data_IF_783010986094
#
_entry.id   IF_783010986094
#
_cell.length_a   1.000
_cell.length_b   1.000
_cell.length_c   1.000
_cell.angle_alpha   90.00
_cell.angle_beta   90.00
_cell.angle_gamma   90.00
#
_symmetry.space_group_name_H-M   'P 1'
#
loop_
_entity.id
_entity.type
_entity.pdbx_description
1 polymer ?
#
# COMPACT_ATOMS: atom_id res chain seq x y z
N UNK A 1 8.79 28.79 10.12
CA UNK A 1 8.95 27.29 10.49
C UNK A 1 9.55 26.83 9.35
N UNK A 2 10.87 26.76 8.53
CA UNK A 2 11.04 25.80 8.17
C UNK A 2 10.99 24.73 7.92
N UNK A 3 10.39 23.77 6.59
CA UNK A 3 10.02 22.20 6.43
C UNK A 3 11.81 22.48 5.87
N UNK A 4 12.27 21.34 7.28
CA UNK A 4 13.51 20.46 7.18
C UNK A 4 13.07 19.50 6.08
N UNK A 5 13.84 20.02 4.79
CA UNK A 5 14.00 18.58 3.43
C UNK A 5 14.48 17.25 4.11
N UNK A 6 13.77 16.33 3.43
CA UNK A 6 14.23 15.41 3.97
C UNK A 6 13.72 13.90 2.93
N UNK A 7 15.03 12.95 2.95
CA UNK A 7 14.91 11.74 2.57
C UNK A 7 14.07 10.62 2.82
N UNK A 8 12.73 10.10 2.47
CA UNK A 8 12.02 9.32 2.50
C UNK A 8 12.61 7.85 2.62
N UNK A 9 13.06 7.01 3.17
CA UNK A 9 12.87 5.78 2.52
C UNK A 9 11.42 4.86 2.61
N UNK A 10 11.49 3.67 1.71
CA UNK A 10 10.54 3.53 1.30
C UNK A 10 10.50 1.60 1.34
N UNK A 11 10.55 1.10 2.18
CA UNK A 11 10.40 -0.84 1.51
C UNK A 11 8.64 -0.94 0.78
N UNK A 12 9.45 -2.12 0.28
CA UNK A 12 8.10 -2.13 -0.48
C UNK A 12 7.87 -3.96 -0.48
N UNK A 13 6.64 -4.12 -0.38
CA UNK A 13 6.45 -5.71 -0.12
C UNK A 13 4.95 -6.17 -1.35
N UNK A 14 5.60 -7.56 -1.44
CA UNK A 14 3.90 -8.01 -1.80
C UNK A 14 3.80 -9.10 -1.04
N UNK A 15 2.91 -9.95 -1.39
CA UNK A 15 2.16 -11.37 -1.18
C UNK A 15 3.25 -12.17 -2.21
N UNK A 16 3.99 -13.21 -2.02
CA UNK A 16 4.62 -13.95 -2.86
C UNK A 16 3.17 -15.04 -3.77
N UNK A 17 2.77 -14.98 -3.66
CA UNK A 17 1.42 -15.79 -4.51
C UNK A 17 0.56 -14.24 -5.72
N UNK A 18 1.72 -13.40 -5.54
CA UNK A 18 1.07 -12.20 -6.23
C UNK A 18 2.54 -12.00 -7.36
N UNK A 19 1.79 -12.84 -8.12
CA UNK A 19 3.23 -13.23 -9.41
C UNK A 19 3.12 -12.14 -10.35
N UNK A 20 3.92 -11.00 -10.58
CA UNK A 20 3.64 -9.56 -11.30
C UNK A 20 4.91 -9.85 -11.60
N UNK A 21 5.16 -9.42 -13.01
CA UNK A 21 6.07 -8.82 -13.90
C UNK A 21 6.43 -7.23 -13.39
N UNK A 22 8.05 -7.62 -13.28
CA UNK A 22 8.72 -6.85 -13.02
C UNK A 22 8.38 -5.07 -13.16
N UNK A 23 8.20 -4.64 -14.34
CA UNK A 23 7.71 -3.35 -14.98
C UNK A 23 5.89 -2.81 -14.39
N UNK A 24 5.31 -4.56 -13.73
CA UNK A 24 3.93 -3.77 -13.27
C UNK A 24 4.42 -4.16 -12.01
N UNK A 25 5.42 -4.55 -11.27
CA UNK A 25 5.77 -4.54 -9.96
C UNK A 25 6.00 -2.58 -9.57
N UNK A 26 7.01 -1.89 -10.61
CA UNK A 26 7.20 -0.63 -10.76
C UNK A 26 5.93 0.05 -10.80
N UNK A 27 5.68 -0.15 -11.64
CA UNK A 27 3.85 1.02 -11.17
C UNK A 27 3.03 0.60 -10.34
N UNK A 28 2.91 -0.17 -9.93
CA UNK A 28 2.16 -0.98 -8.71
C UNK A 28 2.90 -0.09 -7.46
N UNK A 29 4.11 0.05 -7.58
CA UNK A 29 5.47 1.20 -6.44
C UNK A 29 4.42 2.30 -6.57
N UNK A 30 4.87 2.98 -8.27
CA UNK A 30 4.35 4.59 -7.54
C UNK A 30 2.81 4.70 -7.42
N UNK A 31 2.39 3.73 -7.57
CA UNK A 31 0.54 4.15 -7.17
C UNK A 31 0.41 3.93 -6.26
N UNK A 32 1.09 2.67 -5.15
CA UNK A 32 1.24 2.79 -3.70
C UNK A 32 1.49 4.02 -3.34
N UNK A 33 3.22 4.05 -3.09
CA UNK A 33 3.49 5.48 -2.72
C UNK A 33 2.54 7.07 -3.21
N UNK A 34 2.12 6.94 -4.04
CA UNK A 34 0.95 8.47 -4.63
C UNK A 34 0.20 7.79 -3.47
N UNK A 35 -0.49 7.06 -3.46
CA UNK A 35 -2.13 6.68 -2.46
C UNK A 35 -1.63 6.97 -1.16
N UNK A 36 -0.04 6.33 -0.71
CA UNK A 36 -0.03 6.40 0.72
C UNK A 36 0.33 7.78 1.53
N UNK A 37 0.67 8.65 0.40
CA UNK A 37 0.75 10.25 0.25
C UNK A 37 -0.49 10.96 0.58
N UNK A 38 -1.45 10.60 -0.40
CA UNK A 38 -2.65 10.87 0.23
C UNK A 38 -3.03 11.74 1.23
N UNK A 39 -2.57 10.96 2.60
CA UNK A 39 -2.71 11.24 3.75
C UNK A 39 -1.91 12.40 4.34
N UNK A 40 -0.76 12.89 3.10
CA UNK A 40 0.42 13.67 4.00
C UNK A 40 1.46 12.79 4.66
N UNK A 41 1.24 12.12 4.72
CA UNK A 41 2.17 10.88 6.01
C UNK A 41 3.48 10.63 5.35
N UNK A 42 4.59 10.47 5.58
CA UNK A 42 5.87 9.14 4.95
C UNK A 42 5.84 8.10 5.42
N UNK A 43 5.53 7.62 4.74
CA UNK A 43 5.56 5.67 4.34
C UNK A 43 6.64 5.26 4.99
N UNK A 44 7.14 4.60 5.65
CA UNK A 44 8.29 3.90 5.89
C UNK A 44 8.13 2.64 5.20
N UNK A 45 7.10 1.72 5.18
CA UNK A 45 6.75 0.19 4.32
C UNK A 45 5.39 0.23 3.94
N UNK A 46 5.14 -0.14 2.81
CA UNK A 46 3.64 -0.72 2.02
C UNK A 46 3.94 -1.98 1.47
N UNK A 47 2.79 -2.40 1.63
CA UNK A 47 2.46 -3.27 1.42
C UNK A 47 1.38 -3.71 0.37
N UNK A 48 1.64 -4.34 -1.26
CA UNK A 48 0.81 -4.35 -2.38
C UNK A 48 0.45 -5.72 -2.12
N UNK A 49 -0.63 -5.65 -2.34
CA UNK A 49 -1.71 -6.79 -1.64
C UNK A 49 -2.82 -7.36 -2.68
N UNK A 50 -2.49 -7.08 -3.88
CA UNK A 50 -3.22 -7.04 -4.83
C UNK A 50 -3.02 -6.29 -6.05
N UNK A 51 -2.72 -7.08 -7.50
CA UNK A 51 -3.41 -6.36 -8.76
C UNK A 51 -3.82 -5.04 -9.09
N UNK A 52 -4.17 -4.18 -10.08
CA UNK A 52 -5.11 -3.37 -10.23
C UNK A 52 -6.21 -4.35 -10.60
N UNK A 53 -7.27 -4.02 -10.05
CA UNK A 53 -8.84 -4.77 -10.03
C UNK A 53 -9.53 -4.06 -9.68
N UNK A 54 -11.13 -4.26 -9.85
CA UNK A 54 -12.38 -3.85 -10.26
C UNK A 54 -13.30 -4.46 -9.11
N UNK A 55 -13.00 -5.06 -8.64
CA UNK A 55 -13.92 -5.91 -7.50
C UNK A 55 -13.45 -5.86 -6.02
N UNK A 56 -14.54 -5.60 -4.84
CA UNK A 56 -14.54 -5.74 -3.61
C UNK A 56 -15.60 -6.53 -2.95
N UNK A 57 -15.08 -6.48 -1.50
CA UNK A 57 -16.02 -7.27 -0.60
C UNK A 57 -17.10 -6.61 -0.40
N UNK A 58 -18.53 -7.05 -1.19
CA UNK A 58 -19.49 -6.34 -0.60
C UNK A 58 -20.30 -6.87 0.51
N UNK A 59 -20.80 -6.31 1.30
CA UNK A 59 -21.68 -7.09 2.58
C UNK A 59 -21.14 -8.32 3.46
N UNK A 60 -20.20 -8.44 3.63
CA UNK A 60 -19.37 -9.26 4.39
C UNK A 60 -18.84 -10.75 3.95
N UNK A 61 -18.99 -10.69 2.33
CA UNK A 61 -17.93 -11.70 2.00
C UNK A 61 -18.27 -12.18 0.35
N UNK A 62 -19.25 -11.17 -0.38
CA UNK A 62 -19.65 -11.63 -1.75
C UNK A 62 -18.99 -10.58 -2.51
N UNK A 63 -17.77 -10.86 -3.57
CA UNK A 63 -16.96 -10.37 -4.34
C UNK A 63 -18.05 -9.94 -5.32
N UNK A 64 -18.27 -8.20 -5.39
CA UNK A 64 -18.88 -7.64 -6.58
C UNK A 64 -18.31 -6.66 -7.39
N UNK A 65 -18.22 -5.96 -8.10
CA UNK A 65 -17.77 -4.81 -8.83
C UNK A 65 -18.25 -3.64 -8.01
N UNK A 66 -16.51 -3.27 -8.14
CA UNK A 66 -16.44 -1.99 -6.85
C UNK A 66 -17.13 -0.58 -7.57
N UNK A 67 -18.49 0.42 -6.78
CA UNK A 67 -18.30 1.30 -7.69
C UNK A 67 -18.02 2.40 -8.08
N UNK A 68 -16.51 2.30 -7.32
CA UNK A 68 -15.45 3.63 -7.60
C UNK A 68 -14.60 2.61 -8.45
N UNK A 69 -13.99 1.90 -9.47
CA UNK A 69 -13.91 0.91 -10.12
C UNK A 69 -12.42 0.52 -9.90
N UNK A 70 -11.56 0.76 -10.93
CA UNK A 70 -10.18 -0.01 -10.82
C UNK A 70 -9.49 0.99 -9.83
N UNK A 71 -8.86 0.01 -9.08
CA UNK A 71 -8.11 -0.05 -7.61
C UNK A 71 -6.84 -0.84 -7.14
N UNK A 72 -5.73 0.02 -7.05
CA UNK A 72 -4.82 -1.10 -6.64
C UNK A 72 -5.35 -1.48 -4.37
N UNK A 73 -5.37 -2.32 -4.05
CA UNK A 73 -5.42 -2.50 -2.35
C UNK A 73 -3.58 -3.08 -1.73
N UNK A 74 -3.88 -1.85 -0.73
CA UNK A 74 -2.09 -1.96 -0.03
C UNK A 74 -2.37 -1.52 1.33
N UNK A 75 -1.90 -1.54 2.22
CA UNK A 75 -1.45 -1.43 3.55
C UNK A 75 -0.32 -0.61 3.24
N UNK A 76 -0.76 0.87 4.36
CA UNK A 76 1.04 0.90 4.63
C UNK A 76 1.24 1.43 6.09
N UNK A 77 2.18 2.03 6.41
CA UNK A 77 2.63 2.11 7.95
C UNK A 77 3.36 3.42 7.76
N UNK A 78 3.49 4.51 8.71
CA UNK A 78 4.58 4.93 9.18
C UNK A 78 5.43 5.02 10.22
N UNK A 79 6.59 5.64 10.34
CA UNK A 79 7.50 5.30 11.73
C UNK A 79 6.70 5.35 13.11
N UNK A 80 5.40 6.02 13.35
CA UNK A 80 4.78 5.60 14.57
C UNK A 80 4.06 4.34 14.45
N UNK A 81 3.42 4.00 13.23
CA UNK A 81 2.69 2.75 13.25
C UNK A 81 3.47 1.74 13.35
N UNK A 82 4.32 1.90 13.06
CA UNK A 82 5.61 0.82 12.61
C UNK A 82 5.72 0.38 14.25
N UNK A 83 6.23 1.40 15.22
CA UNK A 83 6.64 1.04 16.15
C UNK A 83 5.50 0.28 17.25
N UNK A 84 4.29 1.11 17.11
CA UNK A 84 3.17 -0.32 17.47
C UNK A 84 2.45 -1.00 16.78
N UNK A 85 2.72 -1.72 16.12
CA UNK A 85 2.18 -2.85 15.17
C UNK A 85 0.89 -2.15 14.69
N UNK A 86 0.77 -1.33 13.67
CA UNK A 86 -0.31 -1.40 13.07
C UNK A 86 -0.37 -0.56 11.88
N UNK A 87 -1.16 -0.72 10.89
CA UNK A 87 -1.18 -0.42 9.41
C UNK A 87 -2.84 0.39 9.30
N UNK A 88 -2.45 1.43 8.35
CA UNK A 88 -3.72 1.64 7.74
C UNK A 88 -3.58 0.75 6.16
N UNK A 89 -5.16 0.09 5.98
CA UNK A 89 -5.52 -0.35 4.51
C UNK A 89 -6.00 0.69 3.32
N UNK A 90 -5.52 0.76 2.54
CA UNK A 90 -6.19 1.85 1.82
C UNK A 90 -6.18 1.10 0.12
N UNK A 91 -7.32 1.80 -0.75
CA UNK A 91 -7.04 1.50 -2.02
C UNK A 91 -6.91 2.79 -2.96
N UNK A 92 -5.77 2.80 -3.96
CA UNK A 92 -5.16 3.75 -4.50
C UNK A 92 -6.55 3.45 -6.21
N UNK A 93 -7.26 4.28 -6.25
CA UNK A 93 -8.20 4.16 -7.72
C UNK A 93 -7.81 4.80 -8.72
N UNK A 94 -7.94 4.23 -10.05
CA UNK A 94 -7.13 4.69 -11.46
C UNK A 94 -8.49 5.08 -12.74
N UNK A 95 -8.11 5.26 -13.47
CA UNK A 95 -9.17 5.10 -14.37
C UNK A 95 -9.35 4.36 -14.93
N UNK A 96 -8.66 3.28 -15.33
CA UNK A 96 -8.86 1.87 -15.70
C UNK A 96 -7.49 0.74 -15.65
N UNK A 97 -8.20 -0.48 -16.01
CA UNK A 97 -7.49 -1.65 -15.95
C UNK A 97 -5.49 -1.86 -16.08
N UNK A 98 -5.00 -0.76 -16.99
CA UNK A 98 -3.68 -0.62 -17.32
C UNK A 98 -3.25 0.98 -16.25
N UNK A 99 -4.13 1.32 -16.07
CA UNK A 99 -3.52 2.75 -15.47
C UNK A 99 -3.16 2.71 -14.14
N UNK A 100 -1.98 3.32 -13.48
CA UNK A 100 -1.32 3.62 -12.57
C UNK A 100 -1.44 4.80 -11.82
N UNK A 101 -1.75 5.59 -12.73
CA UNK A 101 -1.83 6.86 -12.44
C UNK A 101 -2.92 6.99 -11.51
N UNK A 102 -2.78 7.99 -10.01
CA UNK A 102 -3.70 7.98 -8.81
C UNK A 102 -4.59 8.89 -9.09
N UNK A 103 -6.32 8.59 -9.07
CA UNK A 103 -7.13 9.44 -9.62
C UNK A 103 -7.54 9.67 -8.23
N UNK A 104 -7.53 9.03 -7.49
CA UNK A 104 -8.11 9.00 -5.60
C UNK A 104 -7.73 8.13 -4.82
N UNK A 105 -7.72 8.58 -3.25
CA UNK A 105 -7.26 7.88 -2.64
C UNK A 105 -8.38 7.18 -1.29
N UNK A 106 -8.56 6.07 -0.91
CA UNK A 106 -9.81 5.76 0.32
C UNK A 106 -8.46 4.87 1.27
N UNK A 107 -8.80 5.68 2.50
CA UNK A 107 -8.14 4.84 3.49
C UNK A 107 -9.24 4.15 4.83
N UNK A 108 -8.59 3.11 5.48
CA UNK A 108 -9.62 2.57 6.10
C UNK A 108 -9.12 2.95 8.08
N UNK A 109 -9.34 2.85 8.68
CA UNK A 109 -8.72 3.59 10.37
C UNK A 109 -7.61 2.21 10.36
N UNK A 110 -6.79 2.90 11.24
CA UNK A 110 -5.69 2.09 11.21
C UNK A 110 -5.76 0.97 12.49
N UNK A 111 -5.16 -0.11 12.29
CA UNK A 111 -5.97 -1.75 12.73
C UNK A 111 -4.34 -1.96 12.92
N UNK A 112 -4.58 -3.44 13.98
CA UNK A 112 -3.16 -3.87 14.67
C UNK A 112 -2.97 -4.83 13.33
N UNK A 113 -1.83 -4.89 13.14
CA UNK A 113 -1.07 -5.66 12.33
C UNK A 113 -1.38 -7.12 11.94
N UNK A 114 -1.74 -7.68 13.18
CA UNK A 114 -2.48 -8.96 13.61
C UNK A 114 -3.80 -9.13 13.13
N UNK A 115 -4.33 -8.09 12.31
CA UNK A 115 -5.84 -8.32 12.07
C UNK A 115 -5.65 -9.04 10.66
N UNK A 116 -7.22 -10.23 11.14
CA UNK A 116 -7.12 -10.67 10.08
C UNK A 116 -7.92 -10.17 8.16
N UNK A 117 -7.59 -10.84 7.76
CA UNK A 117 -8.42 -10.67 6.26
C UNK A 117 -9.97 -10.86 6.46
N UNK A 118 -10.75 -10.09 6.77
CA UNK A 118 -11.97 -10.67 6.84
C UNK A 118 -12.30 -11.63 7.92
N UNK A 119 -13.44 -12.23 8.16
CA UNK A 119 -13.29 -12.83 9.33
C UNK A 119 -12.51 -14.10 9.78
N UNK A 120 -12.21 -15.05 8.64
CA UNK A 120 -11.10 -16.11 9.07
C UNK A 120 -10.01 -16.43 8.24
N UNK A 121 -9.11 -14.86 7.66
CA UNK A 121 -8.72 -14.82 6.84
C UNK A 121 -7.38 -14.75 7.20
N UNK A 122 -5.85 -14.38 6.63
CA UNK A 122 -4.46 -14.18 6.61
C UNK A 122 -4.62 -13.13 7.35
N UNK A 123 -3.59 -12.82 8.57
CA UNK A 123 -2.99 -11.64 8.93
C UNK A 123 -2.80 -10.75 7.53
N UNK A 124 -3.28 -9.52 7.42
CA UNK A 124 -2.78 -8.81 6.26
C UNK A 124 -1.04 -8.59 6.50
N UNK A 125 -0.54 -8.09 7.95
CA UNK A 125 0.62 -7.65 8.63
C UNK A 125 1.47 -8.97 9.31
N UNK A 126 2.04 -10.07 8.19
CA UNK A 126 2.90 -10.94 9.41
C UNK A 126 3.53 -9.94 10.39
N UNK A 127 3.57 -10.89 11.42
CA UNK A 127 4.66 -9.80 12.73
C UNK A 127 6.06 -10.25 11.97
N UNK A 128 6.34 -11.55 11.65
CA UNK A 128 7.91 -11.50 11.02
C UNK A 128 8.69 -10.91 9.84
N UNK A 129 7.31 -10.02 9.03
CA UNK A 129 7.74 -9.22 7.62
C UNK A 129 7.72 -10.27 6.56
N UNK A 130 8.98 -10.04 6.11
CA UNK A 130 9.26 -10.90 5.09
C UNK A 130 10.42 -12.36 5.33
N UNK A 131 10.29 -12.24 6.74
CA UNK A 131 10.68 -13.61 7.06
C UNK A 131 9.73 -14.42 7.69
N UNK A 132 8.43 -14.05 7.81
CA UNK A 132 7.31 -14.98 7.36
C UNK A 132 7.61 -15.16 5.69
N UNK A 133 7.33 -16.32 5.06
CA UNK A 133 7.46 -16.95 3.92
C UNK A 133 6.28 -16.42 3.11
N UNK A 134 5.20 -15.70 3.40
CA UNK A 134 4.42 -15.31 2.35
C UNK A 134 4.40 -14.16 2.00
N UNK A 135 5.77 -13.42 2.60
CA UNK A 135 6.10 -11.57 1.73
C UNK A 135 7.23 -11.62 1.39
N UNK A 136 6.81 -10.69 -0.01
CA UNK A 136 8.52 -11.23 -1.15
C UNK A 136 8.83 -9.47 -0.74
N UNK A 137 10.08 -8.97 -0.16
CA UNK A 137 10.61 -7.27 -0.39
C UNK A 137 11.03 -6.97 -1.96
N UNK A 138 9.92 -6.13 -2.68
CA UNK A 138 11.08 -5.47 -3.41
C UNK A 138 12.47 -5.05 -3.43
N UNK A 139 12.96 -6.03 -4.44
CA UNK A 139 14.92 -5.93 -4.50
C UNK A 139 15.12 -4.72 -4.81
N UNK A 140 14.23 -4.16 -6.04
CA UNK A 140 14.88 -2.68 -6.33
C UNK A 140 14.57 -1.53 -4.80
N UNK A 141 14.26 -1.82 -3.70
CA UNK A 141 14.12 -0.82 -2.42
C UNK A 141 15.11 -1.47 -1.64
N UNK A 142 15.13 -0.16 -0.15
CA UNK A 142 14.07 1.04 -0.18
C UNK A 142 14.31 2.20 -1.05
N UNK A 143 13.59 2.62 -1.91
CA UNK A 143 13.43 3.93 -2.57
C UNK A 143 13.28 5.09 -1.57
N UNK A 144 14.04 5.71 -2.10
CA UNK A 144 14.28 7.02 -1.53
C UNK A 144 13.69 7.83 -2.21
N UNK A 145 12.62 8.89 -1.47
CA UNK A 145 11.51 9.79 -2.14
C UNK A 145 11.95 11.44 -1.39
N UNK A 146 12.50 12.46 -2.23
CA UNK A 146 13.13 13.67 -1.61
C UNK A 146 11.94 14.50 -1.64
N UNK A 147 11.60 14.86 -0.41
CA UNK A 147 10.65 15.50 0.22
C UNK A 147 10.93 16.98 0.15
N UNK A 148 11.67 17.58 -0.95
CA UNK A 148 11.68 19.28 -1.07
C UNK A 148 10.95 19.94 -1.23
N UNK A 149 10.64 20.99 0.00
CA UNK A 149 9.13 21.73 -0.52
C UNK A 149 9.52 22.64 -2.01
N UNK A 150 8.20 22.59 -2.73
CA UNK A 150 8.70 23.61 -3.96
C UNK A 150 8.80 25.19 -3.63
N UNK A 151 10.12 25.43 -3.87
CA UNK A 151 10.48 26.74 -3.84
C UNK A 151 9.12 27.68 -4.28
N UNK A 152 9.16 28.85 -3.38
CA UNK A 152 8.00 29.83 -3.93
C UNK A 152 7.82 30.21 -5.34
#
# INVERSE_FOLDING_TARGET
MASKGGVNFVRYFFYKELDLDPSVKEKAIALAYATARDQKLAPTRILIRARLHNTTSIGGGKHGIDPKGWHLTMAFKDEKQEKKDFHVASHGYTTGKDDYVLKLATHGKAKRDDTPRGRKGKVVWPKNGPADDELEEYEGGPIAYSHLPKEP
#
